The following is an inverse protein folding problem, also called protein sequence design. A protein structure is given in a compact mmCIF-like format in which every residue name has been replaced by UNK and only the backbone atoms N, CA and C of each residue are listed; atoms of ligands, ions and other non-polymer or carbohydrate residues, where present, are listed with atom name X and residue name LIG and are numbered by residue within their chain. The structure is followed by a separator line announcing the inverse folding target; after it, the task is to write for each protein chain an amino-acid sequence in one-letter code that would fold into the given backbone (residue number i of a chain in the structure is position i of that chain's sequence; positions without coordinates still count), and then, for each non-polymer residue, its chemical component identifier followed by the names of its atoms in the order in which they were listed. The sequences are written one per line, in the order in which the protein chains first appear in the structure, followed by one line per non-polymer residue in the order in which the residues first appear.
data_IF_018248836486
#
_entry.id   IF_018248836486
#
_cell.length_a   1.000
_cell.length_b   1.000
_cell.length_c   1.000
_cell.angle_alpha   90.00
_cell.angle_beta   90.00
_cell.angle_gamma   90.00
#
_symmetry.space_group_name_H-M   'P 1'
#
loop_
_entity.id
_entity.type
_entity.pdbx_description
1 polymer ?
#
# COMPACT_ATOMS: atom_id res chain seq x y z
N UNK A 1 9.08 21.18 -36.67
CA UNK A 1 8.22 22.27 -35.44
C UNK A 1 7.61 21.73 -34.81
N UNK A 2 7.80 20.52 -33.88
CA UNK A 2 7.10 19.78 -33.23
C UNK A 2 6.21 20.78 -32.23
N UNK A 3 5.02 20.19 -32.39
CA UNK A 3 3.14 20.93 -31.90
C UNK A 3 3.53 20.85 -30.31
N UNK A 4 3.69 19.78 -29.72
CA UNK A 4 3.89 19.60 -28.07
C UNK A 4 2.74 19.14 -27.52
N UNK A 5 1.96 18.43 -28.75
CA UNK A 5 1.20 17.36 -28.16
C UNK A 5 1.13 15.80 -27.75
N UNK A 6 0.17 16.11 -26.56
CA UNK A 6 1.06 15.08 -25.65
C UNK A 6 0.08 13.41 -26.60
N UNK A 7 1.11 12.11 -26.61
CA UNK A 7 0.75 11.21 -27.54
C UNK A 7 0.02 10.18 -26.79
N UNK A 8 -0.14 8.86 -26.35
CA UNK A 8 -0.52 7.57 -26.02
C UNK A 8 0.75 7.45 -26.48
N UNK A 9 1.10 6.38 -25.63
CA UNK A 9 1.93 5.12 -25.63
C UNK A 9 1.67 4.38 -26.95
N UNK A 10 2.88 4.05 -27.69
CA UNK A 10 2.97 3.26 -29.28
C UNK A 10 2.54 3.77 -30.80
N UNK A 11 2.49 4.85 -29.90
CA UNK A 11 2.31 6.32 -31.93
C UNK A 11 3.47 6.11 -32.26
N UNK A 12 3.84 5.78 -33.24
CA UNK A 12 5.00 5.45 -34.16
C UNK A 12 4.99 7.55 -34.55
N UNK A 13 3.92 8.30 -35.14
CA UNK A 13 3.90 9.52 -35.45
C UNK A 13 3.02 10.24 -34.43
N UNK A 14 2.75 11.52 -34.43
CA UNK A 14 2.11 12.45 -33.60
C UNK A 14 0.92 12.67 -33.93
N UNK A 15 -0.41 12.47 -33.47
CA UNK A 15 -1.80 12.80 -34.39
C UNK A 15 -2.16 14.06 -34.30
N UNK A 16 -1.31 15.49 -34.17
CA UNK A 16 -1.77 16.49 -34.60
C UNK A 16 -1.18 16.75 -35.65
N UNK A 17 0.47 16.90 -35.55
CA UNK A 17 1.48 17.37 -36.64
C UNK A 17 2.51 16.35 -37.41
N UNK A 18 1.86 14.78 -36.92
CA UNK A 18 2.48 14.08 -38.25
C UNK A 18 4.28 13.91 -38.01
N UNK A 19 5.06 14.50 -36.54
CA UNK A 19 6.22 14.61 -36.48
C UNK A 19 6.40 13.08 -35.57
N UNK A 20 7.69 12.34 -36.44
CA UNK A 20 8.05 10.88 -35.83
C UNK A 20 8.62 10.98 -34.28
N UNK A 21 7.89 9.97 -33.51
CA UNK A 21 8.21 10.23 -32.09
C UNK A 21 9.27 9.23 -31.64
N UNK A 22 9.96 9.80 -30.99
CA UNK A 22 10.96 8.89 -30.37
C UNK A 22 10.43 7.87 -29.32
N UNK A 23 10.93 6.22 -29.57
CA UNK A 23 10.64 5.35 -28.86
C UNK A 23 11.44 4.22 -28.50
N UNK A 24 11.17 3.78 -26.81
CA UNK A 24 12.52 3.04 -26.52
C UNK A 24 11.82 1.69 -26.04
N UNK A 25 12.06 0.11 -26.24
CA UNK A 25 11.52 -0.61 -26.07
C UNK A 25 11.96 -1.06 -24.45
N UNK A 26 11.00 -1.20 -23.64
CA UNK A 26 11.64 -1.96 -22.47
C UNK A 26 11.88 -3.21 -21.91
N UNK A 27 12.81 -3.94 -21.56
CA UNK A 27 13.00 -5.53 -21.20
C UNK A 27 12.03 -6.67 -21.11
N UNK A 28 10.92 -5.60 -20.90
CA UNK A 28 9.41 -6.65 -21.06
C UNK A 28 9.20 -6.62 -21.94
N UNK A 29 9.17 -5.90 -23.36
CA UNK A 29 8.91 -6.08 -24.68
C UNK A 29 8.05 -4.77 -24.60
N UNK A 30 7.66 -4.10 -23.85
CA UNK A 30 6.44 -2.57 -23.88
C UNK A 30 7.41 -1.77 -24.68
N UNK A 31 6.93 -1.17 -25.63
CA UNK A 31 6.91 0.22 -26.15
C UNK A 31 6.43 1.42 -25.33
N UNK A 32 7.85 2.00 -24.75
CA UNK A 32 7.73 3.54 -24.32
C UNK A 32 8.18 5.18 -25.08
N UNK A 33 6.86 5.57 -24.62
CA UNK A 33 7.70 6.81 -25.15
C UNK A 33 9.22 6.90 -24.15
N UNK A 34 10.30 7.93 -25.15
CA UNK A 34 11.41 8.44 -25.09
C UNK A 34 11.24 9.18 -23.26
N UNK A 35 10.65 9.76 -23.29
CA UNK A 35 10.50 10.67 -22.06
C UNK A 35 10.49 9.64 -20.67
N UNK A 36 9.77 8.37 -20.53
CA UNK A 36 8.94 7.90 -19.90
C UNK A 36 9.87 7.43 -18.73
N UNK A 37 10.21 8.07 -17.65
CA UNK A 37 10.75 7.18 -16.26
C UNK A 37 10.64 5.64 -16.48
N UNK A 38 9.15 5.56 -16.22
CA UNK A 38 9.06 4.25 -15.89
C UNK A 38 7.95 3.47 -17.19
N UNK A 39 8.40 1.97 -17.45
CA UNK A 39 7.89 1.13 -18.00
C UNK A 39 5.73 1.43 -17.22
N UNK A 40 5.18 1.75 -18.16
CA UNK A 40 3.72 2.25 -17.98
C UNK A 40 3.05 0.10 -18.07
N UNK A 41 3.68 -0.61 -18.37
CA UNK A 41 3.65 -2.19 -18.34
C UNK A 41 4.06 -2.98 -17.18
N UNK A 42 5.32 -2.81 -16.94
CA UNK A 42 6.07 -3.66 -15.59
C UNK A 42 6.40 -2.99 -14.39
N UNK A 43 6.36 -1.24 -14.50
CA UNK A 43 6.83 -0.73 -13.60
C UNK A 43 8.22 -0.27 -13.55
N UNK A 44 9.15 -1.34 -14.13
CA UNK A 44 10.72 -1.02 -14.28
C UNK A 44 11.13 0.45 -14.64
N UNK A 45 12.05 0.39 -14.10
CA UNK A 45 12.80 2.10 -14.40
C UNK A 45 13.61 2.22 -15.81
N UNK A 46 13.18 2.77 -16.87
CA UNK A 46 13.77 3.10 -17.86
C UNK A 46 15.32 4.04 -17.81
N UNK A 47 16.34 3.35 -18.31
CA UNK A 47 17.26 4.13 -18.16
C UNK A 47 17.57 5.47 -18.99
N UNK A 48 16.92 6.49 -18.48
CA UNK A 48 16.80 7.54 -18.92
C UNK A 48 18.44 8.48 -19.13
N UNK A 49 19.08 8.60 -20.09
CA UNK A 49 20.07 8.99 -20.46
C UNK A 49 20.57 10.27 -19.76
N UNK A 50 19.39 11.14 -19.25
CA UNK A 50 19.47 12.43 -19.31
C UNK A 50 19.71 12.33 -17.57
N UNK A 51 20.95 12.90 -16.56
CA UNK A 51 20.83 13.23 -15.04
C UNK A 51 21.00 11.70 -14.52
N UNK A 52 22.16 10.75 -14.77
CA UNK A 52 22.86 9.78 -13.51
C UNK A 52 23.41 11.32 -12.58
N UNK A 53 22.52 12.03 -12.09
CA UNK A 53 22.77 12.38 -10.68
C UNK A 53 22.39 11.55 -9.09
N UNK A 54 23.31 10.45 -9.38
CA UNK A 54 23.36 10.08 -7.67
C UNK A 54 23.34 10.60 -6.74
N UNK A 55 22.56 11.05 -6.56
CA UNK A 55 22.13 12.12 -4.94
C UNK A 55 21.91 10.48 -4.05
N UNK A 56 23.04 10.34 -3.23
CA UNK A 56 22.95 9.82 -2.17
C UNK A 56 21.77 8.44 -1.96
N UNK A 57 21.44 7.81 -1.56
CA UNK A 57 21.18 6.62 -1.16
C UNK A 57 21.81 6.80 0.25
N UNK A 58 20.55 7.99 0.89
CA UNK A 58 20.70 8.08 2.24
C UNK A 58 19.53 7.13 2.65
N UNK A 59 19.75 5.62 3.32
CA UNK A 59 18.53 5.38 3.58
C UNK A 59 17.26 5.03 3.57
N UNK A 60 16.57 4.22 2.48
CA UNK A 60 16.14 3.40 2.52
C UNK A 60 15.51 2.73 3.62
N UNK A 61 15.59 2.67 4.78
CA UNK A 61 15.55 1.79 5.83
C UNK A 61 14.23 2.04 6.03
N UNK A 62 13.41 0.42 6.15
CA UNK A 62 12.10 -0.02 6.21
C UNK A 62 10.58 0.86 5.12
N UNK A 63 11.14 0.18 4.13
CA UNK A 63 9.85 0.03 3.09
C UNK A 63 9.19 -1.22 3.15
N UNK A 64 9.40 -2.11 4.18
CA UNK A 64 9.25 -2.94 4.73
C UNK A 64 8.64 -3.60 5.82
N UNK A 65 8.35 -2.10 6.49
CA UNK A 65 7.22 -2.68 7.62
C UNK A 65 5.82 -2.70 7.28
N UNK A 66 5.55 -3.91 6.87
CA UNK A 66 4.24 -3.89 5.97
C UNK A 66 3.66 -5.36 7.24
N UNK A 67 3.52 -4.70 8.41
CA UNK A 67 3.62 -5.19 10.00
C UNK A 67 4.69 -6.22 10.05
N UNK A 68 5.53 -5.79 11.17
CA UNK A 68 6.19 -6.71 12.01
C UNK A 68 5.33 -7.27 13.00
N UNK A 69 5.59 -8.70 12.76
CA UNK A 69 4.72 -9.99 13.02
C UNK A 69 5.24 -10.06 14.69
N UNK A 70 6.38 -9.27 15.04
CA UNK A 70 6.90 -9.57 16.15
C UNK A 70 5.99 -8.15 17.26
N UNK A 71 5.73 -7.43 16.64
CA UNK A 71 4.85 -6.42 17.24
C UNK A 71 3.05 -6.39 17.49
N UNK A 72 3.12 -7.19 16.46
CA UNK A 72 2.08 -7.98 16.23
C UNK A 72 1.24 -8.59 17.58
N UNK A 73 2.14 -9.66 17.40
CA UNK A 73 2.10 -10.66 18.49
C UNK A 73 2.11 -10.00 19.90
N UNK A 74 2.78 -9.14 19.82
CA UNK A 74 3.09 -8.28 21.56
C UNK A 74 1.36 -7.48 21.67
N UNK A 75 0.74 -6.85 21.09
CA UNK A 75 -0.41 -6.26 20.72
C UNK A 75 -1.08 -7.00 21.15
N UNK A 76 -1.40 -8.30 20.58
CA UNK A 76 -2.40 -9.38 21.04
C UNK A 76 -2.46 -9.52 22.14
N UNK A 77 -1.00 -10.27 23.23
CA UNK A 77 -0.66 -10.72 24.43
C UNK A 77 -1.25 -9.63 24.99
N UNK A 78 -1.34 -8.02 25.20
CA UNK A 78 -1.52 -7.47 25.76
C UNK A 78 -2.88 -7.59 25.73
N UNK A 79 -3.88 -7.38 24.97
CA UNK A 79 -5.46 -7.26 25.04
C UNK A 79 -5.67 -9.01 25.54
N UNK A 80 -5.35 -10.06 25.30
CA UNK A 80 -5.45 -11.08 26.04
C UNK A 80 -5.20 -11.07 27.44
N UNK A 81 -4.43 -10.48 27.83
CA UNK A 81 -4.00 -10.01 29.30
C UNK A 81 -5.46 -8.86 30.22
N UNK A 82 -5.37 -7.74 29.19
CA UNK A 82 -6.02 -7.28 29.51
C UNK A 82 -7.83 -7.28 29.66
N UNK A 83 -8.31 -8.67 28.52
CA UNK A 83 -9.34 -9.10 28.41
C UNK A 83 -9.34 -10.06 30.12
N UNK A 84 -8.28 -10.74 29.99
CA UNK A 84 -8.20 -11.92 31.38
C UNK A 84 -8.55 -11.08 32.91
N UNK A 85 -7.90 -9.91 33.10
CA UNK A 85 -7.73 -9.03 34.37
C UNK A 85 -9.15 -8.25 34.45
N UNK A 86 -9.74 -7.95 32.98
CA UNK A 86 -11.18 -7.20 33.26
C UNK A 86 -12.42 -8.25 33.05
N UNK A 87 -12.30 -9.34 33.10
CA UNK A 87 -13.42 -10.54 32.80
C UNK A 87 -13.92 -10.71 34.03
N UNK A 88 -15.16 -9.50 34.96
CA UNK A 88 -15.85 -10.26 35.86
C UNK A 88 -16.31 -11.34 35.48
N UNK A 89 -15.85 -12.87 36.56
CA UNK A 89 -16.55 -13.99 36.73
C UNK A 89 -17.33 -14.02 37.28
N UNK A 90 -18.56 -14.23 36.27
CA UNK A 90 -20.12 -14.37 36.82
C UNK A 90 -20.76 -15.83 36.90
N UNK A 91 -20.58 -16.31 37.91
CA UNK A 91 -21.09 -17.68 37.78
C UNK A 91 -22.61 -17.77 37.88
N UNK A 92 -23.16 -19.37 37.32
CA UNK A 92 -24.62 -19.32 37.55
C UNK A 92 -25.32 -19.10 38.21
N UNK A 93 -25.15 -19.13 39.58
CA UNK A 93 -25.71 -18.66 40.47
C UNK A 93 -25.87 -18.00 41.18
N UNK A 94 -24.74 -16.73 40.54
CA UNK A 94 -24.69 -15.42 40.36
C UNK A 94 -25.78 -14.82 39.63
N UNK A 95 -26.14 -15.42 38.55
CA UNK A 95 -27.02 -15.02 37.74
C UNK A 95 -28.09 -15.29 38.28
N UNK A 96 -28.56 -16.54 38.91
CA UNK A 96 -29.45 -17.00 39.79
C UNK A 96 -29.96 -16.25 40.41
N UNK A 97 -29.59 -15.20 41.46
CA UNK A 97 -29.12 -14.09 42.71
C UNK A 97 -29.89 -12.85 41.93
N UNK A 98 -29.30 -12.45 40.67
CA UNK A 98 -29.37 -11.39 40.44
C UNK A 98 -31.23 -11.03 39.99
N UNK A 99 -31.69 -12.80 39.12
CA UNK A 99 -32.60 -12.59 38.76
C UNK A 99 -33.59 -12.66 39.83
N UNK A 100 -33.49 -13.49 40.78
CA UNK A 100 -34.45 -13.20 42.14
C UNK A 100 -34.31 -11.76 42.74
N UNK A 101 -33.43 -11.22 42.82
CA UNK A 101 -33.29 -9.95 43.33
C UNK A 101 -34.07 -8.68 42.39
N UNK A 102 -34.03 -8.58 41.08
CA UNK A 102 -34.60 -7.99 40.42
C UNK A 102 -36.19 -8.36 40.32
N UNK A 103 -36.54 -10.17 40.59
CA UNK A 103 -38.30 -10.27 40.37
C UNK A 103 -38.47 -9.54 42.05
N UNK A 104 -38.12 -10.09 43.04
CA UNK A 104 -38.72 -8.86 44.28
C UNK A 104 -38.25 -6.90 44.26
N UNK A 105 -38.02 -6.70 43.48
CA UNK A 105 -38.25 -5.29 43.69
C UNK A 105 -39.40 -4.63 42.04
N UNK A 106 -39.92 -5.94 41.76
CA UNK A 106 -40.75 -5.70 40.45
C UNK A 106 -42.16 -6.15 41.19
N UNK A 107 -42.26 -6.92 42.37
CA UNK A 107 -43.13 -7.40 43.30
C UNK A 107 -43.19 -6.35 44.13
#
# INVERSE_FOLDING_TARGET
MGCKHSNPPGYAFCASCGEPLAHRRCRCGFVCADNDSFCGQCGAALANTHSAQKKGSAQIEDADHRFDLQQLMELAAQENQYVETQKARVTQDDIRKLLAKRKKRVS
#
